data_IF_649575868532
#
_entry.id   IF_649575868532
#
_cell.length_a   1.000
_cell.length_b   1.000
_cell.length_c   1.000
_cell.angle_alpha   90.00
_cell.angle_beta   90.00
_cell.angle_gamma   90.00
#
_symmetry.space_group_name_H-M   'P 1'
#
loop_
_entity.id
_entity.type
_entity.pdbx_description
1 polymer ?
#
# COMPACT_ATOMS: atom_id res chain seq x y z
N UNK A 1 -11.79 22.63 8.95
CA UNK A 1 -11.58 21.07 8.86
C UNK A 1 -10.18 21.20 8.11
N UNK A 2 -9.32 19.68 8.95
CA UNK A 2 -8.16 19.68 8.76
C UNK A 2 -8.01 19.38 7.54
N UNK A 3 -6.19 19.66 7.01
CA UNK A 3 -5.90 18.67 5.62
C UNK A 3 -5.70 17.23 5.64
N UNK A 4 -5.47 16.79 7.54
CA UNK A 4 -5.07 15.79 8.01
C UNK A 4 -6.15 15.05 7.63
N UNK A 5 -7.29 15.01 8.24
CA UNK A 5 -8.51 14.31 7.67
C UNK A 5 -8.70 13.75 6.48
N UNK A 6 -8.76 14.89 5.50
CA UNK A 6 -9.02 14.85 4.01
C UNK A 6 -7.86 13.63 3.68
N UNK A 7 -6.34 13.81 3.82
CA UNK A 7 -5.61 12.78 3.77
C UNK A 7 -5.74 11.39 4.26
N UNK A 8 -5.77 11.35 5.40
CA UNK A 8 -6.25 10.04 5.84
C UNK A 8 -7.59 9.45 5.39
N UNK A 9 -8.57 9.80 5.14
CA UNK A 9 -9.38 9.51 4.28
C UNK A 9 -9.30 9.15 2.98
N UNK A 10 -8.65 10.15 2.23
CA UNK A 10 -8.16 9.75 1.06
C UNK A 10 -7.42 8.50 1.14
N UNK A 11 -6.59 8.14 1.89
CA UNK A 11 -5.80 6.83 1.98
C UNK A 11 -6.16 5.48 2.22
N UNK A 12 -7.74 5.44 3.13
CA UNK A 12 -8.76 4.76 3.19
C UNK A 12 -9.03 4.78 1.68
N UNK A 13 -9.70 5.57 1.76
CA UNK A 13 -10.70 5.38 0.40
C UNK A 13 -9.58 4.62 -0.84
N UNK A 14 -8.26 4.65 -0.91
CA UNK A 14 -7.39 4.40 -1.78
C UNK A 14 -6.95 2.76 -1.84
N UNK A 15 -7.27 2.52 -0.71
CA UNK A 15 -7.08 1.01 -0.11
C UNK A 15 -8.24 -0.05 -0.10
N UNK A 16 -9.51 0.83 0.20
CA UNK A 16 -10.65 0.04 0.08
C UNK A 16 -10.86 -0.32 -1.95
N UNK A 17 -10.52 0.74 -2.73
CA UNK A 17 -10.41 1.00 -3.90
C UNK A 17 -10.05 -0.04 -4.38
N UNK A 18 -8.41 -0.45 -3.80
CA UNK A 18 -7.16 -1.20 -4.05
C UNK A 18 -8.00 -3.05 -3.95
N UNK A 19 -8.12 -3.16 -2.55
CA UNK A 19 -9.00 -4.22 -2.19
C UNK A 19 -9.89 -4.86 -2.93
N UNK A 20 -10.98 -4.09 -3.33
CA UNK A 20 -12.32 -4.40 -3.40
C UNK A 20 -11.88 -5.33 -5.11
N UNK A 21 -11.42 -4.48 -6.15
CA UNK A 21 -11.07 -5.13 -7.44
C UNK A 21 -10.13 -5.98 -7.59
N UNK A 22 -9.04 -6.20 -6.38
CA UNK A 22 -8.35 -7.46 -6.32
C UNK A 22 -8.83 -8.57 -5.96
N UNK A 23 -9.60 -8.98 -4.94
CA UNK A 23 -10.30 -9.74 -4.69
C UNK A 23 -11.30 -10.45 -5.31
N UNK A 24 -12.02 -9.29 -5.85
CA UNK A 24 -12.78 -9.28 -7.66
C UNK A 24 -12.32 -10.51 -8.37
N UNK A 25 -10.38 -10.19 -8.73
CA UNK A 25 -10.05 -10.64 -9.79
C UNK A 25 -9.54 -11.97 -9.64
N UNK A 26 -9.07 -12.31 -7.91
CA UNK A 26 -9.23 -13.28 -7.70
C UNK A 26 -9.95 -14.10 -7.37
N UNK A 27 -11.21 -13.92 -7.41
CA UNK A 27 -12.65 -14.71 -7.52
C UNK A 27 -12.50 -15.46 -8.94
N UNK A 28 -12.53 -14.56 -9.79
CA UNK A 28 -12.25 -15.27 -11.31
C UNK A 28 -10.94 -15.86 -11.64
N UNK A 29 -10.05 -16.07 -10.83
CA UNK A 29 -8.62 -16.50 -11.10
C UNK A 29 -7.71 -16.38 -12.05
N UNK A 30 -7.93 -15.00 -11.77
CA UNK A 30 -6.66 -13.82 -12.72
C UNK A 30 -5.18 -14.48 -11.46
N UNK A 31 -4.31 -14.53 -12.38
CA UNK A 31 -3.39 -15.16 -11.60
C UNK A 31 -2.29 -14.62 -12.48
N UNK A 32 -0.68 -14.39 -12.06
CA UNK A 32 0.47 -14.14 -12.56
C UNK A 32 1.69 -13.54 -11.75
N UNK A 33 2.50 -12.92 -12.26
CA UNK A 33 3.78 -12.33 -11.31
C UNK A 33 3.11 -10.94 -10.74
N UNK A 34 2.17 -10.29 -11.63
CA UNK A 34 1.39 -9.21 -11.01
C UNK A 34 -0.04 -9.23 -11.14
N UNK A 35 0.04 -10.50 -10.70
CA UNK A 35 -1.66 -11.07 -10.12
C UNK A 35 -2.56 -10.30 -8.74
N UNK A 36 -3.75 -10.48 -8.46
CA UNK A 36 -4.16 -9.48 -7.43
C UNK A 36 -3.52 -9.82 -6.27
N UNK A 37 -3.04 -11.53 -6.04
CA UNK A 37 -2.34 -11.74 -4.91
C UNK A 37 -0.82 -11.12 -4.52
N UNK A 38 -0.29 -10.98 -5.48
CA UNK A 38 1.30 -10.26 -6.21
C UNK A 38 1.11 -8.88 -5.60
N UNK A 39 -0.18 -8.08 -5.88
CA UNK A 39 -0.32 -6.85 -5.83
C UNK A 39 -0.58 -6.79 -4.48
N UNK A 40 -1.54 -7.07 -3.61
CA UNK A 40 -1.64 -7.17 -2.56
C UNK A 40 -0.81 -7.12 -1.51
N UNK A 41 0.64 -8.00 -1.56
CA UNK A 41 1.62 -8.42 -0.99
C UNK A 41 2.86 -7.93 -1.73
N UNK A 42 2.56 -6.68 -2.30
CA UNK A 42 3.59 -5.54 -2.67
C UNK A 42 2.93 -4.15 -1.74
N UNK A 43 1.86 -4.18 -1.74
CA UNK A 43 1.22 -2.87 -1.11
C UNK A 43 1.63 -3.13 0.27
N UNK A 44 1.16 -4.60 1.02
CA UNK A 44 1.82 -4.41 2.10
C UNK A 44 2.82 -4.47 2.11
N UNK A 45 4.21 -5.46 1.89
CA UNK A 45 5.18 -5.19 2.42
C UNK A 45 5.76 -3.49 2.03
N UNK A 46 5.56 -2.72 1.25
CA UNK A 46 5.92 -1.43 0.73
C UNK A 46 5.02 -0.47 2.23
N UNK A 47 3.54 -0.90 2.53
CA UNK A 47 3.37 -0.07 3.85
C UNK A 47 3.66 -0.31 5.00
N UNK A 48 4.38 -1.63 5.11
CA UNK A 48 4.97 -1.97 6.27
C UNK A 48 6.57 -1.61 6.92
N UNK A 49 6.94 -1.07 5.54
CA UNK A 49 8.67 -0.50 5.12
C UNK A 49 7.65 1.26 6.18
N UNK A 50 7.13 1.47 5.42
CA UNK A 50 7.03 3.06 5.26
C UNK A 50 6.48 3.57 6.51
N UNK A 51 5.64 2.46 7.24
CA UNK A 51 5.86 2.64 8.65
C UNK A 51 6.94 2.46 9.69
N UNK A 52 7.64 1.32 9.25
CA UNK A 52 9.09 1.37 10.39
C UNK A 52 9.81 2.13 10.08
N UNK A 53 9.91 2.85 9.03
CA UNK A 53 10.75 4.46 8.69
C UNK A 53 9.65 5.71 8.86
N UNK A 54 8.83 5.63 9.31
CA UNK A 54 7.87 6.83 9.87
C UNK A 54 8.99 7.52 10.92
N UNK A 55 9.01 6.68 12.50
CA UNK A 55 9.28 6.86 13.13
C UNK A 55 11.05 7.54 13.19
N UNK A 56 11.55 7.28 12.31
CA UNK A 56 13.20 7.72 12.12
C UNK A 56 13.08 8.72 11.07
N UNK A 57 11.87 9.74 10.75
CA UNK A 57 12.01 10.87 9.96
C UNK A 57 11.75 11.47 10.79
N UNK A 58 12.61 12.43 11.46
CA UNK A 58 12.53 13.66 12.20
C UNK A 58 13.40 14.63 10.94
N UNK A 59 12.85 15.76 11.88
CA UNK A 59 13.19 17.16 10.38
C UNK A 59 14.78 17.04 10.22
N UNK A 60 15.44 16.87 9.07
CA UNK A 60 16.79 16.73 8.43
C UNK A 60 17.15 15.27 8.21
N UNK A 61 16.89 14.33 9.03
CA UNK A 61 17.58 12.75 8.57
C UNK A 61 16.25 12.36 7.28
N UNK A 62 17.91 11.60 6.44
CA UNK A 62 17.87 11.36 5.58
C UNK A 62 16.85 9.56 5.63
N UNK A 63 15.73 9.77 5.08
CA UNK A 63 15.34 7.77 5.54
C UNK A 63 16.57 7.05 4.79
N UNK A 64 16.52 5.96 6.09
CA UNK A 64 17.37 4.98 5.32
C UNK A 64 16.92 4.16 3.96
N UNK A 65 18.09 4.29 3.55
CA UNK A 65 18.24 3.62 1.98
C UNK A 65 17.91 1.88 1.97
N UNK A 66 16.37 1.59 1.70
CA UNK A 66 15.86 0.26 2.27
C UNK A 66 16.08 0.28 0.41
N UNK A 67 16.70 -0.76 0.21
CA UNK A 67 16.62 -1.03 -1.49
C UNK A 67 15.45 -1.62 -1.73
N UNK A 68 14.19 -1.13 -2.02
CA UNK A 68 12.72 -1.81 -2.30
C UNK A 68 12.74 -3.09 -3.16
N UNK A 69 13.89 -3.59 -3.93
CA UNK A 69 14.09 -4.55 -4.76
C UNK A 69 14.63 -5.97 -3.71
N UNK A 70 15.62 -5.87 -2.71
CA UNK A 70 15.31 -6.77 -1.59
C UNK A 70 14.01 -7.45 -1.04
N UNK A 71 13.46 -6.02 -0.76
CA UNK A 71 12.03 -6.24 -0.07
C UNK A 71 10.85 -7.09 -0.88
N UNK A 72 10.90 -6.48 -2.24
CA UNK A 72 9.96 -6.87 -3.20
C UNK A 72 10.42 -8.62 -3.39
N UNK A 73 11.55 -9.05 -3.62
CA UNK A 73 12.01 -10.21 -3.34
C UNK A 73 11.84 -11.35 -2.17
N UNK A 74 11.63 -10.57 -0.94
CA UNK A 74 11.64 -10.98 0.57
C UNK A 74 10.04 -11.79 0.51
N UNK A 75 9.48 -10.12 0.12
CA UNK A 75 8.27 -10.41 -0.16
C UNK A 75 7.12 -11.14 -1.20
N UNK A 76 7.71 -11.94 -2.15
CA UNK A 76 7.59 -12.53 -2.78
C UNK A 76 8.03 -13.79 -2.63
N UNK A 77 9.04 -13.90 -1.98
CA UNK A 77 9.60 -15.31 -1.05
C UNK A 77 8.56 -15.53 0.33
N UNK A 78 7.83 -14.81 0.89
CA UNK A 78 7.04 -14.49 2.08
C UNK A 78 5.74 -15.29 1.65
N UNK A 79 5.21 -14.53 0.27
CA UNK A 79 3.91 -14.89 0.06
C UNK A 79 3.99 -16.26 -0.08
N UNK A 80 4.92 -17.15 -0.59
CA UNK A 80 4.64 -18.53 -0.98
C UNK A 80 3.31 -18.83 -2.25
N UNK A 81 2.56 -20.09 -1.18
CA UNK A 81 1.34 -20.01 -2.13
C UNK A 81 0.39 -19.76 -0.97
N UNK A 82 0.72 -18.75 0.25
CA UNK A 82 -0.26 -18.11 0.57
C UNK A 82 -1.69 -17.90 -0.04
N UNK A 83 -3.02 -17.66 0.82
CA UNK A 83 -4.26 -17.53 -0.06
C UNK A 83 -4.26 -16.31 0.23
N UNK A 84 -4.76 -15.30 -0.97
CA UNK A 84 -5.48 -14.10 -0.90
C UNK A 84 -5.78 -13.05 0.15
N UNK A 85 -6.71 -14.00 0.52
CA UNK A 85 -7.38 -13.74 2.39
C UNK A 85 -6.12 -13.13 2.95
N UNK A 86 -5.28 -13.79 3.34
CA UNK A 86 -4.14 -13.59 4.15
C UNK A 86 -3.47 -12.01 3.49
N UNK A 87 -3.35 -11.89 2.68
CA UNK A 87 -2.58 -10.54 2.13
C UNK A 87 -3.83 -9.48 2.36
N UNK A 88 -4.98 -9.68 1.86
CA UNK A 88 -6.29 -8.63 2.22
C UNK A 88 -5.97 -8.22 3.65
N UNK A 89 -5.79 -9.59 4.95
CA UNK A 89 -6.31 -9.44 6.14
C UNK A 89 -4.94 -8.79 6.77
N UNK A 90 -3.66 -8.55 6.36
CA UNK A 90 -2.05 -8.31 6.47
C UNK A 90 -2.79 -7.33 6.00
N UNK A 91 -3.12 -6.35 5.02
CA UNK A 91 -3.31 -5.08 4.32
C UNK A 91 -4.41 -4.14 5.29
N UNK A 92 -5.03 -4.93 5.72
CA UNK A 92 -5.89 -4.21 6.29
C UNK A 92 -5.91 -3.32 8.00
N UNK A 93 -4.31 -4.92 8.43
CA UNK A 93 -4.23 -4.35 9.83
C UNK A 93 -2.94 -3.55 9.38
N UNK A 94 -2.23 -3.51 8.85
CA UNK A 94 -1.01 -2.63 8.34
C UNK A 94 -1.82 -1.45 7.96
N UNK A 95 -2.97 -1.22 7.02
CA UNK A 95 -3.62 0.43 6.72
C UNK A 95 -4.15 0.98 8.08
N UNK A 96 -4.68 -0.34 9.34
CA UNK A 96 -4.94 0.45 10.25
C UNK A 96 -3.80 1.16 11.32
N UNK A 97 -3.11 0.21 11.27
CA UNK A 97 -1.44 0.77 11.96
C UNK A 97 -1.02 2.21 11.36
N UNK A 98 -1.02 2.48 9.98
CA UNK A 98 -0.61 3.47 9.24
C UNK A 98 -1.80 4.37 9.62
N UNK A 99 -3.06 4.29 10.14
CA UNK A 99 -3.62 5.35 10.11
C UNK A 99 -4.52 5.67 11.57
N UNK A 100 -3.54 5.11 12.53
CA UNK A 100 -3.28 4.95 13.77
C UNK A 100 -2.04 5.90 14.35
N UNK A 101 -1.13 5.80 13.57
CA UNK A 101 0.17 6.07 13.57
C UNK A 101 -0.06 7.85 13.70
N UNK A 102 -0.64 8.54 12.76
CA UNK A 102 -0.78 10.19 13.09
C UNK A 102 -1.49 10.15 14.45
N UNK A 103 -2.30 9.49 15.47
CA UNK A 103 -2.55 9.88 16.61
C UNK A 103 -1.65 10.18 17.46
N UNK A 104 -0.36 9.60 17.03
CA UNK A 104 0.96 10.56 17.62
C UNK A 104 1.44 11.44 17.48
N UNK A 105 0.81 11.93 15.99
CA UNK A 105 1.53 13.02 14.91
C UNK A 105 1.07 14.06 15.07
N UNK A 106 1.95 14.75 15.48
CA UNK A 106 1.18 16.26 15.55
C UNK A 106 0.50 17.15 13.98
N UNK A 107 -0.77 17.67 14.15
CA UNK A 107 -1.45 18.35 12.71
C UNK A 107 -0.51 19.13 12.26
N UNK A 108 0.61 19.66 12.58
CA UNK A 108 1.81 20.15 11.91
C UNK A 108 2.53 19.33 10.70
N UNK A 109 2.50 18.26 11.07
CA UNK A 109 3.36 17.43 10.34
C UNK A 109 2.18 16.58 8.87
N UNK A 110 1.33 17.05 8.48
CA UNK A 110 0.47 17.09 7.66
C UNK A 110 0.29 18.23 6.72
N UNK A 111 1.29 18.81 6.49
CA UNK A 111 1.77 19.79 5.44
C UNK A 111 2.40 19.15 3.90
N UNK A 112 2.47 19.79 2.92
CA UNK A 112 3.25 19.81 2.00
C UNK A 112 4.51 20.13 2.72
N UNK A 113 5.34 18.96 1.74
CA UNK A 113 6.52 19.08 2.01
C UNK A 113 7.06 18.54 2.98
N UNK A 114 6.01 18.22 4.02
CA UNK A 114 6.72 17.46 5.52
C UNK A 114 6.71 16.05 5.23
N UNK A 115 7.72 15.65 5.85
CA UNK A 115 7.98 13.79 5.51
C UNK A 115 6.15 12.68 5.34
N UNK A 116 5.80 13.32 6.65
CA UNK A 116 4.43 12.26 6.94
C UNK A 116 3.46 12.56 5.49
N UNK A 117 3.44 14.11 5.14
CA UNK A 117 2.67 14.32 4.39
C UNK A 117 3.03 13.29 2.58
N UNK A 118 4.36 14.03 2.78
CA UNK A 118 4.47 13.22 1.04
C UNK A 118 4.29 11.70 0.71
N UNK A 119 5.07 11.07 2.60
CA UNK A 119 4.30 9.57 2.30
C UNK A 119 2.86 8.69 2.46
N UNK A 120 2.19 9.71 2.93
CA UNK A 120 1.15 9.47 2.51
C UNK A 120 0.47 9.73 1.31
N UNK A 121 0.79 11.11 0.73
CA UNK A 121 0.63 10.60 -0.85
C UNK A 121 0.94 9.71 -1.69
N UNK A 122 2.34 9.36 -1.15
CA UNK A 122 3.56 8.32 -1.77
C UNK A 122 2.05 7.03 -1.51
N UNK A 123 1.82 6.66 -0.91
CA UNK A 123 0.95 5.46 -0.45
C UNK A 123 -0.51 5.72 -1.09
N UNK A 124 -1.06 6.60 -1.25
CA UNK A 124 -2.33 6.30 -2.24
C UNK A 124 -1.86 6.53 -3.37
N UNK A 125 -0.83 7.29 -3.96
CA UNK A 125 -0.38 7.31 -5.54
C UNK A 125 -0.05 5.77 -5.85
N UNK A 126 0.53 5.17 -4.70
CA UNK A 126 0.96 3.58 -5.05
C UNK A 126 -0.30 2.73 -5.31
N UNK A 127 -1.36 2.81 -4.24
CA UNK A 127 -2.41 1.98 -4.51
C UNK A 127 -3.40 2.98 -5.65
N UNK A 128 -3.22 3.63 -5.99
CA UNK A 128 -3.94 4.11 -7.36
C UNK A 128 -3.16 3.10 -8.63
N UNK A 129 -1.99 3.91 -8.59
CA UNK A 129 -1.07 3.12 -9.58
C UNK A 129 -1.52 1.17 -9.52
N UNK A 130 -1.25 0.62 -8.98
CA UNK A 130 -1.75 -0.53 -8.59
C UNK A 130 -3.31 -0.96 -9.00
N UNK A 131 -3.96 -0.26 -8.67
CA UNK A 131 -5.37 -0.50 -9.18
C UNK A 131 -6.14 -0.38 -10.58
N UNK A 132 -4.67 0.56 -11.11
CA UNK A 132 -4.62 0.55 -12.79
C UNK A 132 -4.13 -0.71 -13.40
N UNK A 133 -2.67 -1.11 -12.85
CA UNK A 133 -2.28 -3.05 -13.14
C UNK A 133 -3.27 -3.43 -13.07
N UNK A 134 -3.92 -4.01 -11.93
CA UNK A 134 -5.29 -4.41 -12.43
C UNK A 134 -6.23 -4.65 -13.34
N UNK A 135 -6.55 -3.16 -13.12
CA UNK A 135 -7.95 -3.57 -14.33
C UNK A 135 -7.14 -3.59 -15.84
N UNK A 136 -5.83 -2.88 -15.96
CA UNK A 136 -5.07 -3.68 -17.51
C UNK A 136 -4.97 -5.12 -17.70
N UNK A 137 -4.94 -5.70 -16.44
CA UNK A 137 -4.94 -6.99 -16.00
C UNK A 137 -5.79 -7.73 -16.51
N UNK A 138 -6.75 -7.23 -15.61
CA UNK A 138 -8.64 -7.88 -16.23
C UNK A 138 -9.20 -7.83 -17.20
N UNK A 139 -8.70 -6.75 -18.27
CA UNK A 139 -8.98 -6.49 -19.37
C UNK A 139 -8.40 -7.44 -20.16
N UNK A 140 -7.66 -7.87 -20.05
CA UNK A 140 -6.85 -9.16 -21.25
C UNK A 140 -8.24 -10.54 -21.13
N UNK A 141 -9.05 -10.28 -21.30
CA UNK A 141 -9.83 -11.84 -21.81
C UNK A 141 -9.57 -12.23 -23.16
N UNK A 142 -8.17 -12.92 -22.96
CA UNK A 142 -7.91 -14.01 -24.50
C UNK A 142 -8.99 -14.73 -24.58
N UNK A 143 -9.84 -14.13 -25.45
CA UNK A 143 -10.21 -15.33 -26.44
C UNK A 143 -8.71 -15.69 -27.22
N UNK A 144 -8.94 -17.58 -27.30
CA UNK A 144 -8.38 -18.19 -27.69
C UNK A 144 -9.21 -19.61 -27.23
#
# INVERSE_FOLDING_TARGET
MTERIDLLQSLADAHERLITPAMKAAARGVNGSRGPREVLAHIVGWEVIAIACLPGLLPGEAPAPLTYDAMNLAMVTLIGEQPIEVFRDMLYQTHQRFLNMPEVQDEASFVPGHPIFERTLAAIGHCVEHVRELDRSSGQTVFQ
#
